data_IF_143191829593
#
_entry.id   IF_143191829593
#
_cell.length_a   1.000
_cell.length_b   1.000
_cell.length_c   1.000
_cell.angle_alpha   90.00
_cell.angle_beta   90.00
_cell.angle_gamma   90.00
#
_symmetry.space_group_name_H-M   'P 1'
#
loop_
_entity.id
_entity.type
_entity.pdbx_description
1 polymer ?
#
# COMPACT_ATOMS: atom_id res chain seq x y z
N UNK A 1 -56.62 61.45 10.29
CA UNK A 1 -55.99 60.25 11.53
C UNK A 1 -54.99 59.86 10.65
N UNK A 2 -53.62 59.22 10.85
CA UNK A 2 -52.28 59.18 10.97
C UNK A 2 -52.38 57.75 11.35
N UNK A 3 -52.00 56.32 10.79
CA UNK A 3 -52.29 55.27 11.30
C UNK A 3 -50.90 55.20 11.62
N UNK A 4 -50.18 54.87 12.46
CA UNK A 4 -48.72 54.12 12.97
C UNK A 4 -48.53 53.00 12.76
N UNK A 5 -47.68 52.16 11.22
CA UNK A 5 -47.70 50.87 11.49
C UNK A 5 -46.17 49.98 12.17
N UNK A 6 -46.61 49.14 12.94
CA UNK A 6 -45.74 49.22 13.83
C UNK A 6 -44.52 48.03 13.06
N UNK A 7 -43.25 48.94 13.55
CA UNK A 7 -41.74 48.22 13.15
C UNK A 7 -41.52 46.86 13.85
N UNK A 8 -41.62 45.99 12.57
CA UNK A 8 -41.17 44.85 13.29
C UNK A 8 -39.41 44.50 13.47
N UNK A 9 -39.24 44.29 14.25
CA UNK A 9 -37.52 44.16 14.18
C UNK A 9 -36.92 43.42 13.56
N UNK A 10 -36.32 43.47 12.56
CA UNK A 10 -35.25 42.30 12.18
C UNK A 10 -34.59 41.62 12.81
N UNK A 11 -34.50 40.37 13.50
CA UNK A 11 -33.77 39.60 14.49
C UNK A 11 -33.13 38.59 12.89
N UNK A 12 -31.83 39.44 13.06
CA UNK A 12 -30.60 38.87 12.31
C UNK A 12 -30.11 37.71 12.96
N UNK A 13 -30.65 36.46 12.77
CA UNK A 13 -29.81 35.42 13.17
C UNK A 13 -28.46 35.22 12.89
N UNK A 14 -27.72 35.42 13.30
CA UNK A 14 -26.50 34.67 13.49
C UNK A 14 -26.11 33.60 13.40
N UNK A 15 -26.30 33.00 11.74
CA UNK A 15 -25.70 31.68 11.94
C UNK A 15 -24.45 31.33 12.17
N UNK A 16 -24.40 30.93 13.68
CA UNK A 16 -22.89 30.47 13.79
C UNK A 16 -22.59 29.31 12.80
N UNK A 17 -21.73 29.63 11.45
CA UNK A 17 -21.09 28.89 11.22
C UNK A 17 -20.60 27.81 12.19
N UNK A 18 -21.29 26.62 12.47
CA UNK A 18 -20.74 25.36 13.35
C UNK A 18 -19.23 24.81 12.53
N UNK A 19 -18.57 24.57 13.20
CA UNK A 19 -17.63 24.27 12.09
C UNK A 19 -18.22 22.76 12.09
N UNK A 20 -18.44 22.31 10.99
CA UNK A 20 -18.28 20.95 10.46
C UNK A 20 -17.37 19.86 11.15
N UNK A 21 -17.19 19.61 12.20
CA UNK A 21 -16.47 18.80 12.48
C UNK A 21 -16.62 17.32 11.75
N UNK A 22 -15.42 17.43 11.38
CA UNK A 22 -15.09 16.08 10.75
C UNK A 22 -15.70 14.86 10.66
N UNK A 23 -16.95 15.00 10.67
CA UNK A 23 -17.88 13.72 10.57
C UNK A 23 -18.11 12.64 9.80
N UNK A 24 -16.94 13.26 8.70
CA UNK A 24 -17.19 12.15 7.30
C UNK A 24 -15.67 11.34 7.97
N UNK A 25 -14.49 11.78 8.11
CA UNK A 25 -13.54 10.84 8.52
C UNK A 25 -14.05 10.03 9.44
N UNK A 26 -14.19 10.48 10.65
CA UNK A 26 -14.84 9.76 11.91
C UNK A 26 -15.81 8.50 11.59
N UNK A 27 -16.65 8.91 10.62
CA UNK A 27 -17.70 7.42 9.81
C UNK A 27 -16.62 6.46 8.69
N UNK A 28 -16.35 7.17 8.01
CA UNK A 28 -15.08 6.12 7.55
C UNK A 28 -14.56 5.23 8.01
N UNK A 29 -13.84 5.97 9.16
CA UNK A 29 -13.55 4.80 10.48
C UNK A 29 -13.60 4.03 10.78
N UNK A 30 -15.55 4.29 11.26
CA UNK A 30 -15.81 3.72 11.94
C UNK A 30 -16.84 2.72 10.88
N UNK A 31 -16.79 2.44 9.87
CA UNK A 31 -17.22 1.54 8.77
C UNK A 31 -15.88 0.77 8.47
N UNK A 32 -14.66 1.44 8.21
CA UNK A 32 -13.66 0.99 8.08
C UNK A 32 -13.06 -0.51 9.36
N UNK A 33 -13.52 -0.79 10.60
CA UNK A 33 -13.42 -0.62 11.55
C UNK A 33 -14.37 -2.27 12.08
N UNK A 34 -15.47 -1.50 11.52
CA UNK A 34 -16.36 -2.57 11.28
C UNK A 34 -16.37 -3.65 9.73
N UNK A 35 -15.60 -3.09 8.90
CA UNK A 35 -15.80 -4.47 8.18
C UNK A 35 -14.70 -4.82 8.55
N UNK A 36 -13.02 -4.79 9.22
CA UNK A 36 -12.23 -5.54 10.13
C UNK A 36 -13.11 -6.35 10.96
N UNK A 37 -13.86 -6.33 12.15
CA UNK A 37 -14.39 -6.93 12.88
C UNK A 37 -15.42 -8.18 11.76
N UNK A 38 -15.77 -7.78 11.20
CA UNK A 38 -16.81 -8.46 10.58
C UNK A 38 -15.84 -9.49 9.67
N UNK A 39 -14.41 -9.02 8.77
CA UNK A 39 -13.59 -9.78 8.72
C UNK A 39 -13.10 -11.28 9.64
N UNK A 40 -12.47 -10.63 10.73
CA UNK A 40 -12.07 -10.98 12.03
C UNK A 40 -13.00 -12.48 12.59
N UNK A 41 -14.79 -12.32 12.51
CA UNK A 41 -15.26 -12.97 13.19
C UNK A 41 -15.64 -14.24 11.55
N UNK A 42 -15.07 -13.95 10.22
CA UNK A 42 -14.98 -15.32 9.30
C UNK A 42 -16.27 -14.44 8.44
N UNK A 43 -17.30 -13.74 8.97
CA UNK A 43 -18.15 -13.23 8.16
C UNK A 43 -18.02 -12.10 7.06
N UNK A 44 -17.17 -12.80 5.97
CA UNK A 44 -16.83 -12.27 4.65
C UNK A 44 -17.54 -11.80 3.89
N UNK A 45 -18.75 -12.40 3.58
CA UNK A 45 -20.03 -11.79 3.13
C UNK A 45 -19.95 -10.59 3.71
N UNK A 46 -20.49 -9.95 4.77
CA UNK A 46 -20.66 -9.18 5.57
C UNK A 46 -19.13 -7.57 5.28
N UNK A 47 -18.06 -8.38 5.89
CA UNK A 47 -16.83 -7.27 5.74
C UNK A 47 -16.38 -6.85 4.14
N UNK A 48 -17.24 -7.30 3.11
CA UNK A 48 -17.00 -7.44 1.51
C UNK A 48 -17.81 -6.25 1.49
N UNK A 49 -19.32 -6.61 2.01
CA UNK A 49 -20.18 -5.66 1.64
C UNK A 49 -19.79 -4.03 2.21
N UNK A 50 -19.28 -4.04 3.74
CA UNK A 50 -19.12 -2.56 4.41
C UNK A 50 -18.13 -2.41 3.59
N UNK A 51 -16.73 -2.82 3.66
CA UNK A 51 -15.82 -2.31 2.92
C UNK A 51 -16.00 -1.48 0.95
N UNK A 52 -16.66 -2.40 0.37
CA UNK A 52 -17.28 -2.32 -0.85
C UNK A 52 -18.17 -0.97 -0.70
N UNK A 53 -18.90 -0.21 0.41
CA UNK A 53 -19.01 0.88 0.29
C UNK A 53 -18.66 1.91 0.31
N UNK A 54 -17.03 2.13 0.89
CA UNK A 54 -16.52 2.88 1.63
C UNK A 54 -15.34 2.95 0.15
N UNK A 55 -14.91 1.65 -0.39
CA UNK A 55 -13.73 1.27 -1.23
C UNK A 55 -13.34 2.58 -2.23
N UNK A 56 -14.36 3.51 -2.54
CA UNK A 56 -14.43 4.93 -3.34
C UNK A 56 -13.08 5.93 -2.45
N UNK A 57 -13.79 5.96 -1.26
CA UNK A 57 -13.29 6.68 -0.44
C UNK A 57 -12.06 6.55 0.63
N UNK A 58 -11.57 5.55 0.80
CA UNK A 58 -11.12 4.37 1.76
C UNK A 58 -10.24 3.70 0.96
N UNK A 59 -8.77 4.40 1.31
CA UNK A 59 -7.66 3.48 -0.18
C UNK A 59 -7.45 1.95 0.73
N UNK A 60 -7.15 1.92 2.17
CA UNK A 60 -7.35 0.61 2.92
C UNK A 60 -8.26 -0.20 2.83
N UNK A 61 -9.45 0.10 2.64
CA UNK A 61 -10.70 -0.96 2.33
C UNK A 61 -10.86 -1.32 0.96
N UNK A 62 -10.37 -0.22 -0.37
CA UNK A 62 -10.76 -0.69 -1.77
C UNK A 62 -8.97 -1.58 -1.63
N UNK A 63 -7.91 -2.00 -0.94
CA UNK A 63 -7.33 -2.75 -0.85
C UNK A 63 -7.39 -4.31 -0.25
N UNK A 64 -8.53 -4.14 0.64
CA UNK A 64 -9.15 -5.31 1.12
C UNK A 64 -9.94 -5.49 0.43
N UNK A 65 -11.02 -5.08 -0.15
CA UNK A 65 -11.91 -4.92 -1.35
C UNK A 65 -11.14 -6.25 -2.22
N UNK A 66 -9.76 -5.65 -2.53
CA UNK A 66 -8.90 -6.29 -3.89
C UNK A 66 -8.56 -7.52 -3.71
N UNK A 67 -8.46 -7.74 -2.26
CA UNK A 67 -7.77 -9.32 -1.67
C UNK A 67 -8.82 -9.95 -1.28
N UNK A 68 -10.46 -9.56 -1.34
CA UNK A 68 -11.79 -10.79 -0.78
C UNK A 68 -11.85 -11.08 -2.55
N UNK A 69 -11.80 -10.35 -3.82
CA UNK A 69 -11.92 -10.36 -4.99
C UNK A 69 -10.81 -11.74 -5.00
N UNK A 70 -9.55 -11.13 -4.88
CA UNK A 70 -8.56 -12.02 -5.33
C UNK A 70 -8.70 -13.79 -4.65
N UNK A 71 -8.85 -13.63 -3.49
CA UNK A 71 -9.26 -14.89 -2.65
C UNK A 71 -10.88 -15.80 -3.10
N UNK A 72 -11.68 -14.68 -3.08
CA UNK A 72 -13.36 -15.26 -3.62
C UNK A 72 -13.93 -15.08 -2.17
N UNK A 73 -13.17 -14.48 -1.08
CA UNK A 73 -13.80 -14.28 0.49
C UNK A 73 -14.76 -13.22 0.16
N UNK A 74 -16.16 -14.14 0.60
CA UNK A 74 -17.46 -13.29 0.80
C UNK A 74 -18.15 -12.33 -0.77
N UNK A 75 -17.40 -12.92 -1.79
CA UNK A 75 -17.46 -12.48 -3.21
C UNK A 75 -16.91 -13.51 -4.27
N UNK A 76 -17.48 -13.93 -5.17
CA UNK A 76 -16.92 -14.70 -6.16
C UNK A 76 -15.80 -14.18 -6.74
N UNK A 77 -14.86 -15.16 -6.57
CA UNK A 77 -13.11 -14.97 -6.90
C UNK A 77 -13.14 -14.29 -8.44
N UNK A 78 -12.11 -13.23 -8.27
CA UNK A 78 -11.96 -12.46 -9.25
C UNK A 78 -10.55 -11.75 -9.68
N UNK A 79 -9.60 -12.40 -10.11
CA UNK A 79 -8.20 -11.95 -10.21
C UNK A 79 -8.20 -10.65 -11.01
N UNK A 80 -8.57 -10.52 -11.85
CA UNK A 80 -8.43 -9.40 -13.00
C UNK A 80 -9.18 -7.90 -11.81
N UNK A 81 -10.47 -8.71 -11.62
CA UNK A 81 -10.85 -7.22 -11.13
C UNK A 81 -10.21 -6.81 -9.83
N UNK A 82 -9.51 -7.54 -8.56
CA UNK A 82 -8.25 -7.46 -8.04
C UNK A 82 -7.37 -6.50 -8.22
N UNK A 83 -6.94 -7.06 -9.42
CA UNK A 83 -5.45 -6.39 -10.01
C UNK A 83 -6.04 -4.84 -10.32
N UNK A 84 -7.06 -4.98 -10.84
CA UNK A 84 -7.35 -3.35 -11.31
C UNK A 84 -7.11 -2.68 -9.87
N UNK A 85 -8.47 -2.65 -8.57
CA UNK A 85 -8.30 -2.21 -7.47
C UNK A 85 -6.90 -1.83 -6.73
N UNK A 86 -6.34 -3.10 -6.71
CA UNK A 86 -4.35 -3.02 -5.98
C UNK A 86 -3.85 -1.80 -7.00
N UNK A 87 -3.98 -1.76 -8.58
CA UNK A 87 -3.54 -0.77 -9.13
C UNK A 87 -3.90 0.58 -8.82
N UNK A 88 -5.23 0.82 -8.76
CA UNK A 88 -5.50 2.16 -8.15
C UNK A 88 -4.81 2.50 -6.88
N UNK A 89 -5.18 1.50 -5.65
CA UNK A 89 -4.77 1.96 -4.53
C UNK A 89 -3.15 1.80 -4.47
N UNK A 90 -2.64 0.97 -5.11
CA UNK A 90 -0.87 1.18 -5.44
C UNK A 90 -0.61 2.84 -5.98
N UNK A 91 -1.08 3.04 -7.27
CA UNK A 91 -0.83 4.38 -7.40
C UNK A 91 -1.64 6.01 -6.33
N UNK A 92 -2.47 5.41 -5.49
CA UNK A 92 -2.16 6.28 -4.34
C UNK A 92 -1.55 6.47 -3.48
N UNK A 93 -0.58 5.56 -3.69
CA UNK A 93 0.70 5.31 -2.81
C UNK A 93 0.61 4.58 -1.49
N UNK A 94 -0.20 3.08 -1.56
CA UNK A 94 -0.67 2.80 -0.58
C UNK A 94 0.48 1.05 -0.61
N UNK A 95 1.55 1.31 0.35
CA UNK A 95 2.81 0.37 0.33
C UNK A 95 2.38 -0.96 0.17
N UNK A 96 1.50 -1.48 1.18
CA UNK A 96 0.87 -2.36 1.05
C UNK A 96 0.02 -3.49 -0.43
N UNK A 97 -0.64 -2.20 -0.82
CA UNK A 97 -1.31 -2.49 -2.09
C UNK A 97 -0.41 -2.59 -3.61
N UNK A 98 1.22 -1.99 -3.30
CA UNK A 98 2.10 -2.14 -4.32
C UNK A 98 2.64 -3.65 -4.10
N UNK A 99 2.85 -3.79 -2.80
CA UNK A 99 3.68 -5.35 -2.63
C UNK A 99 2.37 -6.47 -3.09
N UNK A 100 1.25 -6.48 -2.47
CA UNK A 100 -0.30 -7.35 -3.37
C UNK A 100 0.07 -7.31 -4.32
N UNK A 101 0.10 -6.18 -5.61
CA UNK A 101 -0.29 -6.22 -6.75
C UNK A 101 1.05 -6.73 -7.41
N UNK A 102 2.62 -6.59 -7.10
CA UNK A 102 3.64 -6.75 -7.53
C UNK A 102 3.62 -8.50 -7.04
N UNK A 103 3.32 -9.18 -5.78
CA UNK A 103 3.04 -10.93 -5.16
C UNK A 103 2.10 -11.13 -6.84
N UNK A 104 1.25 -10.56 -7.13
CA UNK A 104 -0.12 -11.29 -8.09
C UNK A 104 0.41 -10.55 -9.32
N UNK A 105 1.35 -9.78 -9.83
CA UNK A 105 2.04 -9.79 -11.41
C UNK A 105 3.13 -11.10 -11.68
N UNK A 106 3.76 -11.23 -10.13
CA UNK A 106 4.89 -12.41 -9.89
C UNK A 106 4.10 -13.60 -10.50
N UNK A 107 2.92 -13.64 -9.84
CA UNK A 107 2.46 -15.26 -9.47
C UNK A 107 1.46 -15.35 -11.01
N UNK A 108 1.04 -14.82 -11.60
CA UNK A 108 0.16 -14.14 -13.14
C UNK A 108 -0.83 -14.74 -12.57
N UNK A 109 -1.15 -14.26 -11.48
CA UNK A 109 -3.01 -14.93 -11.00
C UNK A 109 -4.06 -14.60 -11.68
N UNK A 110 -4.07 -12.97 -12.40
CA UNK A 110 -4.71 -12.43 -13.64
C UNK A 110 -3.86 -12.14 -15.02
N UNK A 111 -3.15 -12.97 -15.36
CA UNK A 111 -2.46 -12.95 -16.51
C UNK A 111 -1.21 -13.99 -16.77
N UNK A 112 -0.81 -13.94 -17.46
CA UNK A 112 0.94 -13.96 -17.41
C UNK A 112 1.63 -13.77 -16.62
N UNK A 113 3.26 -13.87 -15.69
CA UNK A 113 3.82 -12.82 -14.72
C UNK A 113 4.03 -11.84 -15.21
N UNK A 114 4.48 -11.08 -14.87
CA UNK A 114 4.34 -9.52 -15.90
C UNK A 114 5.73 -8.76 -14.18
N UNK A 115 6.82 -9.23 -14.66
CA UNK A 115 7.98 -8.95 -13.74
C UNK A 115 8.41 -7.33 -13.64
N UNK A 116 8.05 -6.92 -15.27
CA UNK A 116 8.38 -5.54 -15.01
C UNK A 116 7.94 -4.88 -14.81
N UNK A 117 5.85 -4.87 -14.83
CA UNK A 117 5.46 -4.16 -13.82
C UNK A 117 5.69 -4.84 -12.43
N UNK A 118 5.69 -5.70 -11.86
CA UNK A 118 6.11 -5.33 -10.42
C UNK A 118 7.31 -5.35 -10.07
N UNK A 119 8.32 -5.53 -10.63
CA UNK A 119 10.12 -4.83 -9.80
C UNK A 119 9.54 -3.26 -9.67
N UNK A 120 9.05 -2.30 -10.19
CA UNK A 120 9.21 -0.93 -9.87
C UNK A 120 7.95 -0.83 -8.75
N UNK A 121 7.09 -1.53 -8.44
CA UNK A 121 6.17 -1.55 -6.96
C UNK A 121 7.16 -2.36 -5.96
N UNK A 122 7.70 -3.34 -6.30
CA UNK A 122 8.26 -3.89 -5.37
C UNK A 122 9.82 -2.93 -4.35
N UNK A 123 10.05 -2.33 -5.44
CA UNK A 123 11.29 -1.02 -5.37
C UNK A 123 10.03 0.55 -4.59
N UNK A 124 9.21 0.37 -4.87
CA UNK A 124 8.43 1.41 -3.83
C UNK A 124 8.19 1.31 -2.78
N UNK A 125 7.71 -0.44 -2.50
CA UNK A 125 7.21 -0.69 -1.32
C UNK A 125 7.96 -0.89 -0.61
N UNK A 126 8.93 -1.11 -0.86
CA UNK A 126 10.57 -2.12 -0.05
C UNK A 126 11.14 -0.82 0.51
N UNK A 127 11.00 0.36 -0.26
CA UNK A 127 11.22 1.87 0.14
C UNK A 127 10.60 2.13 1.16
N UNK A 128 9.67 2.10 1.30
CA UNK A 128 8.00 2.47 2.24
C UNK A 128 8.07 1.42 3.46
N UNK A 129 9.64 0.45 3.37
CA UNK A 129 9.63 -0.38 5.05
C UNK A 129 8.94 -1.22 4.96
N UNK A 130 8.05 -2.05 4.00
CA UNK A 130 7.52 -2.67 3.77
C UNK A 130 7.77 -4.09 3.63
N UNK A 131 7.82 -5.03 4.33
CA UNK A 131 8.61 -6.12 4.69
C UNK A 131 8.39 -7.27 3.97
N UNK A 132 7.35 -7.51 3.60
CA UNK A 132 7.46 -9.09 2.42
C UNK A 132 7.99 -7.69 0.58
N UNK A 133 7.58 -6.83 0.60
CA UNK A 133 8.35 -6.30 -0.63
C UNK A 133 9.98 -6.44 -0.26
N UNK A 134 10.36 -6.18 0.78
CA UNK A 134 12.17 -6.13 1.29
C UNK A 134 12.84 -7.38 0.88
N UNK A 135 11.11 -8.56 1.14
CA UNK A 135 11.97 -10.27 1.03
C UNK A 135 11.94 -10.62 -0.10
N UNK A 136 10.89 -9.97 -0.66
CA UNK A 136 11.04 -10.52 -2.66
C UNK A 136 11.73 -9.72 -3.29
N UNK A 137 12.56 -8.69 -3.08
CA UNK A 137 13.00 -7.79 -4.12
C UNK A 137 14.37 -8.08 -3.44
N UNK A 138 14.27 -8.79 -2.37
CA UNK A 138 15.60 -9.69 -1.71
C UNK A 138 16.23 -10.65 -2.74
N UNK A 139 15.26 -11.50 -3.06
CA UNK A 139 15.31 -12.40 -3.56
C UNK A 139 15.37 -12.44 -5.25
N UNK A 140 15.16 -11.20 -5.59
CA UNK A 140 15.44 -10.97 -7.15
C UNK A 140 16.83 -10.82 -7.32
N UNK A 141 17.27 -9.61 -6.26
CA UNK A 141 18.73 -9.36 -5.95
C UNK A 141 19.91 -10.87 -5.63
N UNK A 142 19.27 -11.70 -5.09
CA UNK A 142 19.96 -12.96 -4.49
C UNK A 142 20.03 -13.99 -5.84
N UNK A 143 18.77 -13.96 -6.90
CA UNK A 143 18.86 -14.97 -8.11
C UNK A 143 19.47 -14.45 -9.10
N UNK A 144 18.98 -12.86 -9.03
CA UNK A 144 19.71 -12.40 -10.52
C UNK A 144 18.91 -12.48 -11.27
N UNK A 145 17.33 -12.44 -11.59
CA UNK A 145 16.83 -13.10 -12.70
C UNK A 145 16.11 -11.80 -13.28
N UNK A 146 15.78 -10.78 -12.67
CA UNK A 146 15.40 -9.92 -13.09
C UNK A 146 16.22 -8.34 -13.07
N UNK A 147 16.90 -8.68 -11.98
CA UNK A 147 18.11 -7.38 -12.07
C UNK A 147 18.99 -8.16 -11.78
N UNK A 148 20.10 -7.40 -12.16
CA UNK A 148 21.91 -8.38 -11.69
C UNK A 148 21.86 -8.54 -10.60
N UNK A 149 22.58 -9.84 -10.23
CA UNK A 149 22.49 -10.47 -8.61
C UNK A 149 23.97 -9.65 -8.04
N UNK A 150 23.10 -8.83 -7.09
CA UNK A 150 23.68 -8.81 -5.84
C UNK A 150 23.38 -8.83 -4.68
N UNK A 151 24.53 -9.96 -4.21
CA UNK A 151 24.68 -10.61 -2.63
C UNK A 151 24.67 -9.52 -1.55
N UNK A 152 24.99 -8.33 -2.10
CA UNK A 152 25.16 -7.45 -0.59
C UNK A 152 23.58 -6.80 -0.39
N UNK A 153 23.05 -6.13 -1.65
CA UNK A 153 22.16 -5.89 -1.62
C UNK A 153 20.71 -6.49 -1.08
N UNK A 154 20.79 -7.84 -1.50
CA UNK A 154 20.15 -8.69 -1.02
C UNK A 154 19.98 -9.42 0.40
N UNK A 155 21.24 -9.09 1.34
CA UNK A 155 21.67 -9.19 2.96
C UNK A 155 20.91 -8.04 3.31
N UNK A 156 21.22 -6.56 3.04
CA UNK A 156 20.47 -5.63 3.14
C UNK A 156 18.81 -5.56 3.61
N UNK A 157 18.50 -6.00 2.28
CA UNK A 157 16.76 -5.95 1.90
C UNK A 157 16.27 -7.37 3.15
N UNK A 158 17.15 -8.51 2.84
CA UNK A 158 16.72 -9.30 4.28
C UNK A 158 16.97 -8.57 5.74
N UNK A 159 17.79 -7.97 6.14
CA UNK A 159 18.42 -7.59 7.26
C UNK A 159 16.94 -7.01 7.84
N UNK A 160 16.79 -5.94 6.85
CA UNK A 160 15.68 -4.75 6.50
C UNK A 160 13.75 -5.38 7.07
N UNK A 161 13.78 -6.21 6.13
CA UNK A 161 12.87 -7.33 6.57
C UNK A 161 12.74 -8.32 7.47
N UNK A 162 13.62 -8.70 7.92
CA UNK A 162 13.66 -9.30 9.88
C UNK A 162 13.99 -8.36 10.38
N UNK A 163 14.39 -7.14 10.33
CA UNK A 163 13.97 -6.13 11.57
C UNK A 163 12.64 -5.36 11.83
N UNK A 164 12.33 -5.71 10.64
CA UNK A 164 10.48 -5.68 10.85
C UNK A 164 9.63 -6.62 11.04
N UNK A 165 10.43 -7.75 11.83
CA UNK A 165 9.73 -9.70 12.43
C UNK A 165 9.45 -10.53 10.84
N UNK A 166 9.80 -10.06 10.16
CA UNK A 166 9.90 -11.43 9.17
C UNK A 166 11.19 -12.46 9.37
N UNK A 167 10.46 -13.78 9.81
CA UNK A 167 10.98 -14.99 10.09
C UNK A 167 11.46 -15.30 9.03
N UNK A 168 11.08 -15.93 8.14
CA UNK A 168 11.91 -15.83 7.07
C UNK A 168 12.53 -15.40 6.42
N UNK A 169 12.62 -13.93 6.36
CA UNK A 169 13.88 -13.24 6.06
C UNK A 169 14.87 -13.77 6.95
N UNK A 170 14.89 -13.77 8.50
CA UNK A 170 16.16 -14.24 9.48
C UNK A 170 16.64 -15.49 9.13
N UNK A 171 15.60 -16.18 8.87
CA UNK A 171 16.28 -17.82 8.56
C UNK A 171 16.96 -17.93 7.04
N UNK A 172 16.32 -17.18 6.12
CA UNK A 172 17.39 -16.82 5.33
C UNK A 172 18.42 -16.35 5.51
N UNK A 173 18.91 -15.05 6.05
CA UNK A 173 20.29 -14.49 6.46
C UNK A 173 20.98 -15.57 7.27
N UNK A 174 20.58 -16.39 8.58
CA UNK A 174 21.32 -17.63 8.70
C UNK A 174 21.51 -18.33 7.55
N UNK A 175 21.05 -18.71 6.61
CA UNK A 175 21.23 -19.60 5.29
C UNK A 175 22.79 -19.30 4.88
N UNK A 176 22.49 -17.82 4.65
CA UNK A 176 23.61 -17.16 3.94
C UNK A 176 24.34 -17.38 4.15
N UNK A 177 24.88 -17.42 5.78
CA UNK A 177 25.96 -17.06 6.82
C UNK A 177 26.56 -15.75 6.92
N UNK A 178 28.17 -15.39 7.24
CA UNK A 178 28.02 -14.12 7.41
C UNK A 178 28.48 -14.05 6.00
N UNK A 179 28.77 -12.44 5.73
CA UNK A 179 28.81 -12.18 4.23
C UNK A 179 30.34 -11.95 3.72
N UNK A 180 31.19 -12.85 3.07
CA UNK A 180 32.58 -13.10 2.53
C UNK A 180 32.92 -12.03 1.89
N UNK A 181 34.34 -12.03 2.15
CA UNK A 181 35.43 -10.18 1.64
C UNK A 181 34.73 -10.25 0.43
N UNK A 182 34.53 -11.24 -0.65
CA UNK A 182 34.22 -11.20 -1.82
C UNK A 182 33.20 -10.29 -2.20
N UNK A 183 31.98 -10.54 -1.62
CA UNK A 183 30.46 -10.07 -1.82
C UNK A 183 30.75 -8.46 -1.66
N UNK A 184 31.95 -7.97 -0.86
CA UNK A 184 31.83 -6.32 -0.45
C UNK A 184 32.28 -5.46 -1.80
N UNK A 185 32.94 -6.39 -2.70
CA UNK A 185 33.15 -5.44 -4.05
C UNK A 185 32.20 -4.98 -4.85
N UNK A 186 31.07 -5.45 -4.91
CA UNK A 186 29.62 -5.33 -5.77
C UNK A 186 28.95 -4.41 -5.59
N UNK A 187 29.47 -2.81 -4.72
CA UNK A 187 28.43 -1.85 -4.27
C UNK A 187 28.52 -1.26 -5.66
N UNK A 188 27.33 -0.79 -6.31
CA UNK A 188 27.30 -0.20 -7.82
C UNK A 188 27.54 0.84 -7.38
N UNK A 189 28.81 1.61 -8.84
CA UNK A 189 29.48 2.97 -8.60
C UNK A 189 28.66 3.53 -8.14
N UNK A 190 29.29 4.76 -7.47
CA UNK A 190 28.20 5.69 -6.89
C UNK A 190 27.72 6.46 -7.98
N UNK A 191 26.70 6.73 -8.51
CA UNK A 191 26.18 7.69 -9.49
C UNK A 191 27.14 8.72 -9.59
N UNK A 192 27.69 8.99 -10.90
CA UNK A 192 28.45 10.19 -10.94
C UNK A 192 27.41 11.53 -11.02
N UNK A 193 28.27 12.56 -9.79
CA UNK A 193 27.95 13.59 -9.25
C UNK A 193 27.44 14.17 -10.45
N UNK A 194 26.54 15.17 -10.56
CA UNK A 194 25.95 16.50 -11.23
C UNK A 194 26.98 16.99 -11.48
N UNK A 195 27.31 17.93 -12.56
CA UNK A 195 28.40 18.93 -12.61
C UNK A 195 27.47 20.19 -12.15
N UNK A 196 27.77 20.39 -11.18
CA UNK A 196 27.74 21.70 -10.58
C UNK A 196 27.72 23.01 -11.87
N UNK A 197 26.37 23.22 -12.47
CA UNK A 197 26.38 24.32 -13.04
C UNK A 197 26.81 26.31 -12.55
N UNK A 198 28.02 25.95 -12.52
CA UNK A 198 27.94 28.07 -12.11
C UNK A 198 28.06 28.61 -13.27
N UNK A 199 26.89 29.17 -12.76
CA UNK A 199 26.28 30.38 -13.61
C UNK A 199 27.45 31.38 -13.31
N UNK A 200 27.61 32.42 -14.24
CA UNK A 200 28.48 33.52 -14.36
C UNK A 200 27.04 34.47 -14.68
#
# INVERSE_FOLDING_TARGET
MRKLLPIIPLLLGFATAGCASDTTGASLKNDFDAGVAAYDAGDYPKAYKIWSAIDDDDIAAMRNVAMMRRQGLGTAKDPKGAEDMYLRAAEAGLPTAQADLADMLIRGEAGPPDFKRALPLLEAAASANHPLAQYELAQFYEVGQQVPRNMAVARDLYAAAASHGMKEAQARLDQLGPASADQAVQSPPAAPAEPSTITR
#
